data_IF_795317781600
#
_entry.id   IF_795317781600
#
_cell.length_a   1.000
_cell.length_b   1.000
_cell.length_c   1.000
_cell.angle_alpha   90.00
_cell.angle_beta   90.00
_cell.angle_gamma   90.00
#
_symmetry.space_group_name_H-M   'P 1'
#
loop_
_entity.id
_entity.type
_entity.pdbx_description
1 polymer ?
#
# COMPACT_ATOMS: atom_id res chain seq x y z
N UNK A 1 -20.25 -54.68 -27.80
CA UNK A 1 -21.35 -54.00 -27.60
C UNK A 1 -21.91 -53.01 -27.08
N UNK A 2 -22.77 -52.19 -27.59
CA UNK A 2 -23.37 -50.68 -27.68
C UNK A 2 -24.27 -50.79 -26.55
N UNK A 3 -24.90 -50.07 -25.73
CA UNK A 3 -24.90 -48.68 -26.11
C UNK A 3 -24.03 -47.63 -24.86
N UNK A 4 -24.14 -46.09 -25.16
CA UNK A 4 -23.75 -44.95 -24.99
C UNK A 4 -25.46 -44.57 -24.94
N UNK A 5 -25.54 -43.88 -23.32
CA UNK A 5 -26.79 -42.70 -23.45
C UNK A 5 -26.19 -41.56 -22.86
N UNK A 6 -26.46 -40.10 -23.71
CA UNK A 6 -26.13 -39.08 -23.59
C UNK A 6 -27.93 -38.50 -22.88
N UNK A 7 -27.41 -37.68 -21.76
CA UNK A 7 -28.42 -36.67 -21.05
C UNK A 7 -27.96 -35.23 -21.77
N UNK A 8 -28.60 -34.81 -22.41
CA UNK A 8 -28.90 -33.32 -23.36
C UNK A 8 -29.81 -33.04 -22.15
N UNK A 9 -29.22 -31.55 -21.72
CA UNK A 9 -30.12 -30.55 -21.32
C UNK A 9 -30.54 -29.20 -22.46
N UNK A 10 -31.58 -28.99 -22.08
CA UNK A 10 -31.93 -28.01 -23.14
C UNK A 10 -32.10 -26.73 -22.62
N UNK A 11 -31.45 -25.94 -23.76
CA UNK A 11 -31.29 -24.40 -23.52
C UNK A 11 -32.57 -23.94 -23.23
N UNK A 12 -33.03 -22.64 -22.49
CA UNK A 12 -34.23 -22.38 -22.93
C UNK A 12 -34.68 -21.04 -23.59
N UNK A 13 -35.44 -20.82 -24.13
CA UNK A 13 -35.80 -20.03 -25.21
C UNK A 13 -36.38 -18.55 -24.96
N UNK A 14 -35.51 -17.76 -25.69
CA UNK A 14 -35.93 -16.41 -25.81
C UNK A 14 -37.45 -16.07 -26.19
N UNK A 15 -38.60 -15.30 -25.68
CA UNK A 15 -39.65 -15.08 -26.09
C UNK A 15 -39.81 -13.40 -26.43
N UNK A 16 -40.15 -13.16 -27.54
CA UNK A 16 -39.92 -11.56 -27.57
C UNK A 16 -41.88 -11.18 -27.51
N UNK A 17 -41.95 -9.55 -26.61
CA UNK A 17 -42.93 -9.24 -26.49
C UNK A 17 -43.34 -7.96 -27.37
N UNK A 18 -43.83 -8.08 -28.04
CA UNK A 18 -44.36 -6.79 -28.82
C UNK A 18 -45.11 -5.82 -28.12
N UNK A 19 -44.52 -4.14 -28.74
CA UNK A 19 -45.50 -3.18 -28.29
C UNK A 19 -47.31 -3.06 -28.42
N UNK A 20 -47.66 -2.17 -27.45
CA UNK A 20 -49.01 -1.49 -27.49
C UNK A 20 -48.74 0.15 -27.08
N UNK A 21 -48.62 1.12 -28.48
CA UNK A 21 -49.15 2.37 -28.35
C UNK A 21 -49.97 2.81 -27.78
N UNK A 22 -49.90 3.74 -26.74
CA UNK A 22 -51.18 4.47 -26.69
C UNK A 22 -50.72 6.07 -26.81
N UNK A 23 -51.62 6.87 -27.35
CA UNK A 23 -51.42 8.22 -27.88
C UNK A 23 -51.77 8.77 -26.36
N UNK A 24 -51.78 10.23 -25.69
CA UNK A 24 -52.55 11.28 -25.05
C UNK A 24 -51.61 12.38 -25.09
N UNK A 25 -52.00 13.38 -25.53
CA UNK A 25 -52.61 14.67 -25.70
C UNK A 25 -51.51 15.69 -25.04
N UNK A 26 -50.77 16.58 -25.92
CA UNK A 26 -49.98 17.81 -24.93
C UNK A 26 -50.80 18.29 -24.60
N UNK A 27 -50.09 18.59 -23.45
CA UNK A 27 -50.93 20.07 -22.99
C UNK A 27 -49.46 20.87 -22.42
N UNK A 28 -49.36 22.22 -23.57
CA UNK A 28 -48.42 23.19 -23.01
C UNK A 28 -48.64 23.66 -21.94
N UNK A 29 -47.58 23.85 -21.16
CA UNK A 29 -47.46 24.49 -19.97
C UNK A 29 -46.08 25.28 -20.06
N UNK A 30 -46.03 26.48 -20.09
CA UNK A 30 -44.91 27.24 -20.14
C UNK A 30 -44.32 27.49 -18.37
N UNK A 31 -43.32 26.97 -17.85
CA UNK A 31 -42.76 27.54 -17.02
C UNK A 31 -41.72 27.45 -16.80
N UNK A 32 -41.24 29.10 -16.68
CA UNK A 32 -39.97 29.81 -16.67
C UNK A 32 -39.32 29.29 -15.80
N UNK A 33 -38.31 28.60 -15.54
CA UNK A 33 -37.67 28.50 -14.45
C UNK A 33 -35.71 28.59 -14.58
N UNK A 34 -35.28 30.03 -14.36
CA UNK A 34 -34.42 30.01 -14.01
C UNK A 34 -33.75 28.69 -13.32
N UNK A 35 -33.31 27.31 -13.57
CA UNK A 35 -32.82 26.68 -12.69
C UNK A 35 -31.24 26.52 -12.78
N UNK A 36 -30.40 26.91 -11.80
CA UNK A 36 -29.44 26.42 -11.92
C UNK A 36 -28.86 25.54 -12.06
N UNK A 37 -27.51 24.79 -12.87
CA UNK A 37 -27.74 23.78 -13.68
C UNK A 37 -26.56 23.60 -12.05
N UNK A 38 -27.11 22.59 -11.16
CA UNK A 38 -26.29 22.43 -10.15
C UNK A 38 -25.35 21.15 -10.91
N UNK A 39 -24.02 21.34 -10.78
CA UNK A 39 -23.33 20.78 -11.61
C UNK A 39 -23.55 19.43 -10.54
N UNK A 40 -24.15 18.25 -10.44
CA UNK A 40 -23.88 16.95 -9.95
C UNK A 40 -22.76 16.74 -10.19
N UNK A 41 -21.40 16.65 -9.80
CA UNK A 41 -20.28 16.08 -9.16
C UNK A 41 -20.61 14.66 -9.27
N UNK A 42 -20.49 13.36 -9.83
CA UNK A 42 -20.41 12.10 -9.71
C UNK A 42 -19.88 11.97 -8.57
N UNK A 43 -19.77 11.86 -7.59
CA UNK A 43 -19.09 11.22 -6.10
C UNK A 43 -18.94 9.88 -5.84
N UNK A 44 -18.66 9.40 -6.88
CA UNK A 44 -18.18 8.06 -7.26
C UNK A 44 -17.02 7.38 -6.87
N UNK A 45 -15.81 8.55 -6.78
CA UNK A 45 -14.79 8.46 -6.32
C UNK A 45 -14.92 8.35 -4.59
N UNK A 46 -15.33 7.44 -3.58
CA UNK A 46 -14.41 7.30 -2.99
C UNK A 46 -13.71 7.61 -2.45
N UNK A 47 -13.43 9.03 -1.75
CA UNK A 47 -12.01 10.22 -1.37
C UNK A 47 -11.51 9.00 -0.77
N UNK A 48 -10.49 9.00 -1.84
CA UNK A 48 -9.08 7.78 -0.66
C UNK A 48 -8.83 9.03 0.50
N UNK A 49 -8.50 8.56 1.53
CA UNK A 49 -7.80 9.25 2.53
C UNK A 49 -6.66 9.77 1.98
N UNK A 50 -6.78 11.35 1.84
CA UNK A 50 -5.41 12.02 0.81
C UNK A 50 -4.03 11.76 1.62
N UNK A 51 -4.00 11.34 2.66
CA UNK A 51 -2.86 10.17 3.47
C UNK A 51 -2.27 9.55 3.06
N UNK A 52 -2.69 8.76 1.90
CA UNK A 52 -2.46 7.48 1.57
C UNK A 52 -1.45 7.66 0.29
N UNK A 53 -0.50 6.82 -0.18
CA UNK A 53 0.19 7.15 -1.66
C UNK A 53 -0.77 6.75 -2.22
N UNK A 54 -0.87 7.41 -3.85
CA UNK A 54 -1.73 7.13 -4.44
C UNK A 54 -1.36 7.05 -5.95
N UNK A 55 0.03 6.77 -6.10
CA UNK A 55 0.70 6.71 -7.46
C UNK A 55 1.76 6.21 -7.12
N UNK A 56 1.73 5.13 -7.93
CA UNK A 56 2.99 3.98 -8.56
C UNK A 56 4.18 4.77 -9.38
N UNK A 57 4.94 5.20 -9.02
CA UNK A 57 6.03 5.76 -9.94
C UNK A 57 7.12 4.59 -10.42
N UNK A 58 7.39 3.53 -10.25
CA UNK A 58 7.85 2.33 -10.80
C UNK A 58 7.40 1.01 -9.84
N UNK A 59 7.12 -0.09 -10.55
CA UNK A 59 6.76 -1.05 -9.86
C UNK A 59 7.70 -2.64 -11.11
N UNK A 60 9.12 -2.08 -11.42
CA UNK A 60 9.13 -3.85 -12.18
C UNK A 60 9.00 -5.07 -11.89
N UNK A 61 8.95 -5.26 -10.69
CA UNK A 61 7.90 -6.69 -10.70
C UNK A 61 6.57 -6.92 -10.74
N UNK A 62 5.68 -5.83 -11.06
CA UNK A 62 5.03 -5.77 -11.50
C UNK A 62 4.62 -7.07 -12.82
N UNK A 63 3.22 -7.74 -12.59
CA UNK A 63 3.25 -8.99 -13.56
C UNK A 63 1.64 -8.82 -13.47
N UNK A 64 0.98 -10.10 -14.70
CA UNK A 64 -0.28 -10.32 -14.58
C UNK A 64 -0.83 -11.60 -13.85
N UNK A 65 0.03 -11.54 -12.39
CA UNK A 65 -0.11 -12.92 -11.19
C UNK A 65 -1.55 -12.25 -10.56
N UNK A 66 -2.04 -12.81 -9.25
CA UNK A 66 -2.93 -12.71 -8.27
C UNK A 66 -2.26 -11.15 -8.07
N UNK A 67 -1.45 -11.42 -7.33
CA UNK A 67 -0.93 -10.52 -6.68
C UNK A 67 0.43 -9.55 -7.24
N UNK A 68 0.25 -9.35 -8.79
CA UNK A 68 1.19 -8.57 -9.54
C UNK A 68 0.72 -7.77 -10.17
N UNK A 69 0.18 -6.68 -9.39
CA UNK A 69 -0.94 -5.88 -9.78
C UNK A 69 -0.14 -4.54 -8.65
N UNK A 70 0.46 -3.83 -9.03
CA UNK A 70 0.87 -2.65 -8.33
C UNK A 70 -0.17 -2.00 -8.03
N UNK A 71 -1.33 -1.67 -8.55
CA UNK A 71 -2.11 -0.71 -8.14
C UNK A 71 -2.84 -0.95 -6.37
N UNK A 72 -2.61 -2.03 -6.05
CA UNK A 72 -3.12 -2.73 -4.90
C UNK A 72 -2.29 -2.29 -3.33
N UNK A 73 -0.98 -1.55 -3.75
CA UNK A 73 0.00 -0.64 -3.25
C UNK A 73 -0.57 0.77 -2.59
N UNK A 74 -1.49 0.98 -3.29
CA UNK A 74 -2.31 2.72 -3.73
C UNK A 74 -3.83 2.59 -3.45
N UNK A 75 -4.59 1.89 -3.33
CA UNK A 75 -5.84 1.53 -3.77
C UNK A 75 -6.48 1.57 -2.05
N UNK A 76 -5.98 1.75 -0.80
CA UNK A 76 -6.07 1.60 0.33
C UNK A 76 -5.64 0.77 0.85
N UNK A 77 -5.32 0.44 2.01
CA UNK A 77 -5.04 -0.71 2.94
C UNK A 77 -6.12 -1.54 3.60
N UNK A 78 -6.10 -2.65 3.68
CA UNK A 78 -7.33 -3.52 3.73
C UNK A 78 -6.68 -4.55 4.38
N UNK A 79 -5.78 -4.36 5.51
CA UNK A 79 -5.37 -5.34 6.54
C UNK A 79 -5.97 -6.16 7.11
N UNK A 80 -5.98 -7.61 7.66
CA UNK A 80 -6.91 -8.52 7.91
C UNK A 80 -6.32 -9.39 9.50
N UNK A 81 -6.23 -7.90 9.73
CA UNK A 81 -6.00 -7.81 11.42
C UNK A 81 -4.66 -9.12 12.25
N UNK A 82 -4.55 -8.95 13.22
CA UNK A 82 -3.46 -9.35 14.27
C UNK A 82 -2.99 -10.48 13.44
N UNK A 83 -3.72 -11.72 12.90
CA UNK A 83 -3.52 -13.28 13.02
C UNK A 83 -3.97 -13.61 11.51
N UNK A 84 -4.02 -12.74 10.68
CA UNK A 84 -4.22 -12.84 9.64
C UNK A 84 -3.74 -11.79 8.28
N UNK A 85 -2.87 -12.12 7.49
CA UNK A 85 -3.05 -11.58 6.23
C UNK A 85 -4.07 -11.57 4.99
N UNK A 86 -4.26 -10.18 4.55
CA UNK A 86 -4.66 -10.26 3.31
C UNK A 86 -4.02 -10.73 2.21
N UNK A 87 -5.28 -11.97 1.85
CA UNK A 87 -4.45 -12.57 0.66
C UNK A 87 -5.36 -12.45 -0.71
N UNK A 88 -6.01 -11.09 -0.91
CA UNK A 88 -6.59 -10.91 -1.90
C UNK A 88 -5.83 -9.82 -2.39
N UNK A 89 -5.93 -8.43 -1.82
CA UNK A 89 -5.47 -6.90 -2.02
C UNK A 89 -3.95 -6.55 -1.43
N UNK A 90 -3.22 -7.15 -2.14
CA UNK A 90 -1.59 -6.77 -1.61
C UNK A 90 -0.69 -6.96 -3.33
N UNK A 91 0.27 -6.28 -3.46
CA UNK A 91 0.93 -6.14 -4.26
C UNK A 91 2.28 -6.88 -3.66
N UNK A 92 2.95 -8.15 -4.05
CA UNK A 92 3.89 -8.47 -3.78
C UNK A 92 5.02 -8.70 -4.95
N UNK A 93 6.04 -7.78 -4.21
CA UNK A 93 7.07 -7.04 -5.17
C UNK A 93 8.17 -8.11 -5.43
N UNK A 94 8.05 -9.50 -5.27
CA UNK A 94 9.20 -10.38 -5.13
C UNK A 94 10.79 -10.14 -4.13
N UNK A 95 11.30 -10.40 -4.46
CA UNK A 95 12.64 -10.67 -3.56
C UNK A 95 13.78 -9.69 -4.20
N UNK A 96 13.87 -8.75 -4.74
CA UNK A 96 14.65 -8.34 -5.89
C UNK A 96 14.29 -6.53 -6.81
N UNK A 97 12.88 -6.64 -6.84
CA UNK A 97 12.57 -5.73 -7.53
C UNK A 97 11.95 -4.39 -6.49
N UNK A 98 12.21 -2.92 -6.74
CA UNK A 98 12.07 -2.15 -5.86
C UNK A 98 10.61 -2.03 -6.20
N UNK A 99 9.39 -0.96 -5.12
CA UNK A 99 8.55 -0.15 -5.44
C UNK A 99 8.56 0.95 -4.95
N UNK A 100 8.51 1.96 -6.03
CA UNK A 100 8.46 3.62 -5.96
C UNK A 100 6.79 3.64 -5.54
N UNK A 101 6.53 4.43 -5.08
CA UNK A 101 5.72 4.84 -4.54
C UNK A 101 5.43 7.13 -4.26
N UNK A 102 4.59 7.20 -4.66
CA UNK A 102 4.27 8.61 -4.19
C UNK A 102 2.90 9.79 -3.98
N UNK A 103 2.60 10.56 -3.74
CA UNK A 103 1.60 11.28 -2.99
C UNK A 103 1.49 12.67 -4.46
N UNK A 104 0.05 12.32 -4.82
CA UNK A 104 -0.36 13.07 -6.09
C UNK A 104 -0.02 15.26 -5.85
N UNK A 105 1.26 15.03 -6.64
CA UNK A 105 1.88 16.32 -6.22
C UNK A 105 2.29 16.71 -4.92
N UNK A 106 2.64 15.93 -3.88
CA UNK A 106 2.61 16.37 -2.43
C UNK A 106 4.13 16.07 -2.13
N UNK A 107 4.57 16.54 -1.08
CA UNK A 107 5.74 16.64 -0.38
C UNK A 107 5.28 15.55 1.36
N UNK A 108 5.75 14.32 1.74
CA UNK A 108 5.95 14.33 3.28
C UNK A 108 7.12 14.99 3.75
N UNK A 109 6.77 15.88 4.88
CA UNK A 109 7.05 16.83 5.44
C UNK A 109 7.68 16.27 6.30
N UNK A 110 8.85 16.84 7.82
CA UNK A 110 8.90 15.80 8.72
C UNK A 110 8.59 16.94 9.83
N UNK A 111 7.40 16.48 10.37
CA UNK A 111 6.65 17.20 11.72
C UNK A 111 7.08 16.45 13.09
N UNK A 112 5.90 16.66 13.80
CA UNK A 112 6.16 15.81 15.08
C UNK A 112 5.93 14.69 15.03
N UNK A 113 7.17 13.97 15.62
CA UNK A 113 6.37 12.31 15.39
C UNK A 113 6.66 11.38 14.08
N UNK A 114 5.62 10.33 14.46
CA UNK A 114 5.77 9.47 13.00
C UNK A 114 5.38 10.20 12.09
N UNK A 115 6.10 10.74 10.67
CA UNK A 115 5.88 10.87 9.44
C UNK A 115 5.17 10.27 8.53
N UNK A 116 5.77 8.73 8.29
CA UNK A 116 4.75 7.86 7.62
C UNK A 116 4.67 6.52 8.11
N UNK A 117 4.19 5.46 7.71
CA UNK A 117 3.94 4.28 8.20
C UNK A 117 3.65 3.58 7.00
N UNK A 118 4.22 2.15 7.03
CA UNK A 118 3.90 0.96 5.56
C UNK A 118 3.26 0.52 6.63
N UNK A 119 2.15 -0.53 5.21
CA UNK A 119 1.51 -1.65 5.75
C UNK A 119 1.80 -2.86 4.75
N UNK A 120 2.04 -3.74 4.71
CA UNK A 120 2.71 -4.83 3.85
C UNK A 120 2.02 -5.81 4.30
N UNK A 121 1.82 -6.75 5.01
CA UNK A 121 1.24 -7.58 5.10
C UNK A 121 1.46 -8.83 6.17
N UNK A 122 2.08 -8.14 6.84
CA UNK A 122 2.77 -9.03 7.84
C UNK A 122 1.15 -9.73 8.98
N UNK A 123 1.53 -10.80 9.74
CA UNK A 123 0.76 -11.04 11.42
C UNK A 123 1.41 -12.17 11.70
N UNK A 124 0.85 -12.36 13.16
CA UNK A 124 0.92 -13.00 13.98
C UNK A 124 1.05 -14.38 13.91
N UNK A 125 1.78 -15.47 14.15
CA UNK A 125 1.72 -16.75 13.70
C UNK A 125 1.90 -17.52 15.54
N UNK A 126 1.05 -18.48 15.74
CA UNK A 126 1.51 -19.00 16.38
C UNK A 126 0.47 -18.72 18.12
N UNK A 127 1.45 -18.91 19.09
CA UNK A 127 0.85 -18.52 20.62
C UNK A 127 2.18 -17.58 21.16
N UNK A 128 3.48 -17.50 20.70
CA UNK A 128 4.81 -16.83 21.08
C UNK A 128 4.84 -15.55 19.91
N UNK A 129 5.44 -14.76 20.34
CA UNK A 129 6.21 -13.55 19.79
C UNK A 129 6.76 -13.39 18.17
N UNK A 130 6.09 -14.98 17.46
CA UNK A 130 6.64 -15.03 16.10
C UNK A 130 5.49 -14.30 15.20
N UNK A 131 6.06 -13.65 14.03
CA UNK A 131 5.84 -13.21 12.91
C UNK A 131 5.57 -13.76 11.78
N UNK A 132 4.60 -14.04 10.71
CA UNK A 132 4.68 -14.13 9.16
C UNK A 132 5.03 -12.80 9.01
N UNK A 133 6.05 -12.69 8.43
CA UNK A 133 6.83 -11.00 7.67
C UNK A 133 7.89 -10.97 6.91
N UNK A 134 7.40 -10.24 5.73
CA UNK A 134 8.46 -10.39 4.73
C UNK A 134 9.16 -8.76 4.61
N UNK A 135 10.10 -8.53 4.92
CA UNK A 135 10.88 -7.27 5.03
C UNK A 135 11.40 -6.43 4.14
N UNK A 136 11.42 -4.93 4.07
CA UNK A 136 11.59 -4.32 2.89
C UNK A 136 12.48 -3.25 4.07
N UNK A 137 13.47 -2.56 3.18
CA UNK A 137 14.44 -1.43 3.54
C UNK A 137 13.41 -0.22 3.58
N UNK A 138 13.16 0.70 3.15
CA UNK A 138 12.78 1.61 3.30
C UNK A 138 13.97 3.17 2.50
N UNK A 139 13.73 3.35 1.46
CA UNK A 139 14.53 4.88 0.93
C UNK A 139 13.61 5.95 -0.21
N UNK A 140 14.33 7.19 0.38
CA UNK A 140 13.79 8.36 0.49
C UNK A 140 14.41 9.25 -0.83
N UNK A 141 13.30 10.04 -1.64
CA UNK A 141 14.71 10.71 -2.45
C UNK A 141 13.26 11.69 -2.88
N UNK A 142 13.66 13.20 -3.14
CA UNK A 142 13.28 14.17 -3.29
C UNK A 142 13.02 14.34 -5.30
N UNK A 143 14.32 13.75 -5.72
CA UNK A 143 14.06 13.50 -7.18
C UNK A 143 13.88 12.35 -8.27
N UNK A 144 13.76 11.54 -7.39
CA UNK A 144 13.33 9.82 -7.63
C UNK A 144 13.95 9.41 -8.90
N UNK A 145 15.40 9.41 -8.05
CA UNK A 145 16.74 8.91 -9.11
C UNK A 145 17.77 9.04 -7.81
N UNK A 146 18.11 9.71 -6.77
CA UNK A 146 19.39 9.46 -5.42
C UNK A 146 17.90 9.56 -4.55
N UNK A 147 18.44 8.28 -3.55
CA UNK A 147 18.10 7.77 -2.77
C UNK A 147 18.90 7.39 -1.64
N UNK A 148 18.16 8.05 -0.45
CA UNK A 148 18.54 7.63 1.05
C UNK A 148 18.09 6.47 1.72
N UNK A 149 19.10 5.37 2.22
CA UNK A 149 18.24 4.80 2.42
C UNK A 149 18.07 4.83 4.25
N UNK A 150 16.93 4.64 4.75
CA UNK A 150 16.56 4.77 5.87
C UNK A 150 17.59 3.43 6.66
N UNK A 151 17.78 4.17 8.01
CA UNK A 151 18.82 3.51 9.07
C UNK A 151 18.03 1.94 9.10
N UNK A 152 18.42 0.98 9.11
CA UNK A 152 17.67 -0.13 9.63
C UNK A 152 18.93 -1.68 9.94
N UNK A 153 18.62 -2.47 10.98
CA UNK A 153 19.84 -3.34 11.20
C UNK A 153 18.84 -5.01 11.48
N UNK A 154 19.52 -6.18 11.14
CA UNK A 154 18.76 -7.26 11.53
C UNK A 154 19.92 -8.19 12.36
N UNK A 155 19.74 -7.75 14.15
CA UNK A 155 20.23 -8.40 14.91
C UNK A 155 19.97 -9.83 15.46
N UNK A 156 19.40 -10.72 14.86
CA UNK A 156 19.53 -11.77 15.15
C UNK A 156 20.62 -12.17 15.82
N UNK A 157 20.69 -13.75 16.12
CA UNK A 157 21.79 -14.42 16.88
C UNK A 157 22.59 -14.85 15.72
N UNK A 158 21.85 -15.25 15.11
CA UNK A 158 22.93 -15.79 14.15
C UNK A 158 22.24 -15.04 12.64
N UNK A 159 22.77 -14.00 11.89
CA UNK A 159 22.27 -12.59 11.07
C UNK A 159 22.28 -13.38 9.84
N UNK A 160 22.93 -14.54 9.50
CA UNK A 160 22.83 -15.58 8.09
C UNK A 160 21.23 -16.68 7.96
N UNK A 161 20.57 -16.57 9.15
CA UNK A 161 19.60 -17.09 9.27
C UNK A 161 18.06 -16.51 9.21
N UNK A 162 16.80 -16.66 8.70
CA UNK A 162 15.98 -16.32 9.18
C UNK A 162 15.36 -15.86 10.29
N UNK A 163 14.66 -14.63 11.35
CA UNK A 163 13.60 -15.19 12.45
C UNK A 163 12.73 -14.68 12.15
N UNK A 164 11.36 -15.09 12.84
CA UNK A 164 10.34 -14.93 12.91
C UNK A 164 9.77 -13.57 13.91
N UNK A 165 11.14 -13.61 14.73
CA UNK A 165 11.19 -12.56 16.03
C UNK A 165 11.20 -10.90 15.52
N UNK A 166 9.99 -10.53 15.25
CA UNK A 166 10.04 -9.08 14.63
C UNK A 166 11.46 -8.32 16.05
N UNK A 167 11.33 -7.83 16.72
CA UNK A 167 12.80 -7.90 17.70
C UNK A 167 13.81 -7.67 16.82
N UNK A 168 14.09 -8.56 16.04
CA UNK A 168 15.22 -8.64 15.62
C UNK A 168 15.35 -7.82 13.98
N UNK A 169 14.18 -7.14 13.48
CA UNK A 169 13.96 -6.31 12.42
C UNK A 169 14.11 -5.14 12.60
N UNK A 170 14.98 -3.99 12.65
CA UNK A 170 15.26 -3.06 13.52
C UNK A 170 15.19 -1.90 12.06
N UNK A 171 13.77 -0.99 11.50
CA UNK A 171 13.94 0.26 11.08
C UNK A 171 13.76 -0.97 9.81
N UNK A 172 12.69 -2.01 10.01
CA UNK A 172 12.73 -2.59 8.65
C UNK A 172 10.98 -2.28 8.11
N UNK A 173 10.10 -2.45 7.25
CA UNK A 173 9.27 -2.44 6.79
C UNK A 173 8.82 -3.61 6.69
N UNK A 174 7.41 -4.04 7.24
CA UNK A 174 6.77 -5.53 6.45
C UNK A 174 7.11 -6.38 8.18
N UNK A 175 7.03 -5.50 9.30
CA UNK A 175 7.68 -6.38 10.52
C UNK A 175 6.03 -6.19 11.69
N UNK A 176 5.37 -5.13 11.46
CA UNK A 176 3.97 -5.43 12.45
C UNK A 176 3.41 -5.76 11.66
N UNK A 177 1.94 -6.59 12.04
CA UNK A 177 0.31 -6.86 11.86
C UNK A 177 0.09 -5.59 11.28
N UNK A 178 -0.90 -5.85 9.98
CA UNK A 178 -2.18 -4.83 9.69
C UNK A 178 -3.13 -4.49 10.12
N UNK A 179 -3.87 -3.75 11.12
CA UNK A 179 -5.07 -4.12 11.74
C UNK A 179 -5.83 -2.87 11.05
N UNK A 180 -4.96 -1.93 10.38
CA UNK A 180 -6.19 -0.92 9.56
C UNK A 180 -6.74 -1.39 8.84
N UNK A 181 -7.80 -1.26 8.73
CA UNK A 181 -8.52 -1.74 6.91
C UNK A 181 -9.82 -0.47 6.78
N UNK A 182 -9.41 -0.51 5.83
CA UNK A 182 -10.22 1.00 5.30
C UNK A 182 -11.72 1.15 5.16
N UNK A 183 -11.89 -0.51 4.85
CA UNK A 183 -13.89 -0.89 5.27
C UNK A 183 -14.34 -0.98 5.94
N UNK A 184 -13.28 -1.71 7.18
CA UNK A 184 -14.02 -2.18 8.50
C UNK A 184 -13.08 -1.89 9.52
N UNK A 185 -12.24 -1.51 9.38
CA UNK A 185 -11.61 -0.72 10.93
C UNK A 185 -10.51 0.10 10.43
N UNK A 186 -11.41 1.50 9.86
CA UNK A 186 -10.83 2.79 9.62
C UNK A 186 -11.13 3.49 10.90
N UNK A 187 -9.44 3.44 11.99
CA UNK A 187 -8.85 4.19 13.11
C UNK A 187 -7.59 5.18 12.08
N UNK A 188 -7.13 5.55 13.01
CA UNK A 188 -6.06 6.81 12.90
C UNK A 188 -4.85 5.76 12.26
N UNK A 189 -4.16 5.52 11.12
CA UNK A 189 -3.58 5.25 10.62
C UNK A 189 -1.50 5.29 11.56
N UNK A 190 -1.34 6.23 11.89
CA UNK A 190 -0.79 6.71 13.24
C UNK A 190 -0.65 6.08 14.45
N UNK A 191 -2.18 6.13 14.79
CA UNK A 191 -1.98 4.89 16.17
C UNK A 191 -1.69 3.58 16.20
N UNK A 192 -0.36 3.18 16.27
CA UNK A 192 0.41 1.95 16.25
C UNK A 192 -0.10 0.68 16.80
N UNK A 193 -1.12 0.93 18.61
CA UNK A 193 -1.93 -0.28 19.02
C UNK A 193 -2.80 -0.58 18.19
N UNK A 194 -4.12 0.66 17.12
CA UNK A 194 -4.80 0.51 16.70
C UNK A 194 -4.82 -0.05 14.64
N UNK A 195 -4.01 0.86 14.58
CA UNK A 195 -3.69 0.43 13.00
C UNK A 195 -2.49 -0.70 12.58
N UNK A 196 -1.76 -0.78 13.53
CA UNK A 196 -0.39 -1.76 13.32
C UNK A 196 0.24 -0.86 12.20
N UNK A 197 1.21 -1.75 11.27
CA UNK A 197 2.19 -1.35 10.20
C UNK A 197 3.18 -0.82 10.91
N UNK A 198 4.16 -0.30 10.28
CA UNK A 198 5.84 -0.13 10.34
C UNK A 198 5.67 1.60 10.21
N UNK A 199 6.22 1.98 11.78
CA UNK A 199 5.93 3.56 11.70
C UNK A 199 7.75 4.57 11.53
N UNK A 200 7.65 5.24 10.64
CA UNK A 200 9.15 5.61 10.46
C UNK A 200 8.74 7.29 10.47
N UNK A 201 10.07 7.90 11.33
CA UNK A 201 9.62 9.73 11.95
C UNK A 201 11.13 10.40 10.90
N UNK A 202 11.25 11.14 10.53
CA UNK A 202 12.09 11.37 9.43
C UNK A 202 13.26 11.86 10.26
N UNK A 203 13.10 12.42 11.42
CA UNK A 203 13.63 12.65 12.67
C UNK A 203 15.45 11.45 12.92
N UNK A 204 14.75 10.24 12.48
CA UNK A 204 15.45 9.37 12.25
C UNK A 204 16.52 9.13 11.40
N UNK A 205 16.21 9.56 10.50
CA UNK A 205 17.45 9.79 9.16
C UNK A 205 18.70 10.78 9.62
N UNK A 206 20.30 10.07 9.31
CA UNK A 206 21.47 10.86 9.40
C UNK A 206 21.57 12.00 9.01
N UNK A 207 22.09 13.27 9.73
CA UNK A 207 22.14 14.50 9.53
C UNK A 207 23.67 14.88 9.11
N UNK A 208 24.61 13.75 9.03
CA UNK A 208 25.76 13.41 8.52
C UNK A 208 25.94 13.87 7.13
N UNK A 209 24.94 13.71 6.12
CA UNK A 209 24.86 13.98 4.97
C UNK A 209 24.11 14.59 3.96
N UNK A 210 24.36 15.05 2.72
CA UNK A 210 23.36 16.48 2.28
C UNK A 210 22.13 15.84 2.25
N UNK A 211 21.78 14.70 1.72
CA UNK A 211 20.39 13.99 1.28
C UNK A 211 19.81 13.80 2.79
N UNK A 212 19.98 13.16 3.47
CA UNK A 212 19.53 12.98 4.83
C UNK A 212 19.39 14.48 5.56
N UNK A 213 19.69 15.43 5.13
CA UNK A 213 19.93 16.35 6.07
C UNK A 213 18.77 17.66 5.25
N UNK A 214 18.43 17.33 3.96
CA UNK A 214 17.67 18.30 2.74
C UNK A 214 16.25 17.45 3.38
N UNK A 215 16.14 16.28 3.32
CA UNK A 215 15.00 15.27 3.26
C UNK A 215 14.59 15.68 5.25
N UNK A 216 15.17 15.71 6.05
CA UNK A 216 14.90 16.33 7.07
C UNK A 216 14.32 18.12 6.97
N UNK A 217 14.92 18.78 6.19
CA UNK A 217 14.63 19.93 6.84
C UNK A 217 13.09 20.38 5.63
N UNK A 218 13.39 19.36 4.46
CA UNK A 218 12.64 19.38 3.19
C UNK A 218 11.60 18.59 2.94
N UNK A 219 11.59 17.63 3.93
CA UNK A 219 10.55 16.35 3.38
C UNK A 219 11.21 15.96 1.91
N UNK A 220 10.35 14.63 1.66
CA UNK A 220 10.49 13.74 0.35
C UNK A 220 9.67 13.92 -0.63
N UNK A 221 9.99 13.87 -1.57
CA UNK A 221 8.51 13.26 -2.40
C UNK A 221 8.13 11.94 -3.17
N UNK A 222 9.70 10.87 -3.03
CA UNK A 222 9.40 9.63 -3.43
C UNK A 222 9.62 8.33 -2.36
N UNK A 223 8.74 7.30 -1.75
CA UNK A 223 9.02 6.78 -0.95
C UNK A 223 9.67 5.29 -1.86
N UNK A 224 10.48 4.75 -1.99
CA UNK A 224 10.70 3.38 -1.98
C UNK A 224 11.08 2.09 -1.39
N UNK A 225 10.57 1.14 -1.17
CA UNK A 225 10.57 -0.27 -0.77
C UNK A 225 11.55 -0.78 -1.75
N UNK A 226 12.56 -1.86 -0.92
CA UNK A 226 13.76 -2.64 -1.27
C UNK A 226 13.30 -3.82 -0.68
N UNK A 227 13.25 -4.85 -1.20
CA UNK A 227 12.85 -6.23 -0.44
C UNK A 227 14.50 -6.58 0.54
N UNK A 228 14.31 -6.91 1.62
CA UNK A 228 15.42 -7.14 2.16
C UNK A 228 16.49 -7.69 1.78
N UNK A 229 16.29 -9.00 1.12
CA UNK A 229 17.05 -10.00 0.48
C UNK A 229 17.57 -9.37 -1.05
N UNK A 230 17.30 -8.30 -1.51
CA UNK A 230 17.89 -7.71 -2.27
C UNK A 230 18.96 -7.10 -1.73
N UNK A 231 19.26 -6.67 -0.55
CA UNK A 231 20.72 -5.93 -0.16
C UNK A 231 21.11 -6.95 0.75
N UNK A 232 22.58 -6.45 0.55
CA UNK A 232 23.86 -7.02 1.39
C UNK A 232 23.98 -6.44 2.82
N UNK A 233 23.49 -7.19 4.15
CA UNK A 233 23.83 -7.14 5.17
C UNK A 233 25.42 -6.67 5.46
N UNK A 234 25.82 -5.76 6.16
CA UNK A 234 26.97 -5.28 6.11
C UNK A 234 27.76 -6.11 7.20
N UNK A 235 27.00 -6.70 8.11
CA UNK A 235 27.69 -7.33 9.11
C UNK A 235 27.86 -9.13 8.42
N UNK A 236 27.35 -9.39 7.50
CA UNK A 236 27.70 -10.78 7.27
C UNK A 236 28.23 -10.51 5.90
N UNK A 237 28.07 -9.46 4.76
CA UNK A 237 28.40 -9.59 3.67
C UNK A 237 27.36 -10.37 2.83
N UNK A 238 26.93 -11.42 3.32
CA UNK A 238 25.26 -11.79 2.26
C UNK A 238 24.47 -11.32 1.99
N UNK A 239 23.28 -11.62 1.38
CA UNK A 239 22.15 -10.95 1.65
C UNK A 239 21.60 -10.85 2.42
N UNK A 240 20.29 -10.19 3.03
CA UNK A 240 19.42 -10.42 4.25
C UNK A 240 18.80 -11.62 4.20
N UNK A 241 18.16 -12.50 5.23
CA UNK A 241 18.13 -13.47 5.01
C UNK A 241 15.69 -13.36 4.67
N UNK A 242 15.81 -14.52 4.57
CA UNK A 242 13.96 -14.19 4.20
C UNK A 242 13.22 -15.77 4.59
N UNK A 243 11.95 -15.38 5.19
CA UNK A 243 11.04 -16.62 5.26
C UNK A 243 11.70 -18.00 4.20
N UNK A 244 11.88 -18.65 4.08
CA UNK A 244 11.93 -20.03 2.81
C UNK A 244 10.33 -19.97 2.38
N UNK A 245 9.51 -19.77 3.05
CA UNK A 245 7.88 -19.92 2.47
C UNK A 245 7.63 -18.36 1.73
N UNK A 246 8.37 -17.60 1.83
CA UNK A 246 8.06 -16.39 1.81
C UNK A 246 7.93 -15.91 -0.04
N UNK A 247 7.55 -15.05 -0.84
CA UNK A 247 7.56 -14.80 -2.28
C UNK A 247 7.89 -13.06 -2.24
N UNK A 248 8.14 -12.46 -1.39
CA UNK A 248 8.65 -10.96 -1.28
C UNK A 248 7.53 -10.09 -0.48
N UNK A 249 8.23 -9.44 0.02
CA UNK A 249 6.55 -8.14 0.47
C UNK A 249 5.61 -8.08 -0.35
N UNK A 250 4.45 -8.10 0.28
CA UNK A 250 3.05 -7.89 0.03
C UNK A 250 2.27 -6.46 0.65
N UNK A 251 2.57 -5.52 -0.55
CA UNK A 251 2.67 -4.24 -0.05
C UNK A 251 1.10 -3.97 -0.17
N UNK A 252 0.17 -3.60 0.86
CA UNK A 252 -1.18 -3.06 1.00
C UNK A 252 -1.19 -1.48 0.98
N UNK A 253 -0.21 -1.19 1.46
CA UNK A 253 -0.35 0.98 1.23
C UNK A 253 0.95 1.09 2.63
N UNK A 254 1.01 2.65 2.02
CA UNK A 254 1.67 3.75 2.64
C UNK A 254 0.88 5.17 2.86
N UNK A 255 0.76 5.16 4.49
CA UNK A 255 0.25 6.64 4.95
C UNK A 255 1.76 8.03 5.20
N UNK A 256 1.28 8.78 5.08
CA UNK A 256 1.86 9.70 5.77
C UNK A 256 1.05 10.86 6.39
N UNK A 257 1.90 11.63 7.26
CA UNK A 257 1.06 12.13 8.37
C UNK A 257 0.74 13.91 8.13
N UNK A 258 2.20 14.45 7.46
CA UNK A 258 2.55 15.79 6.88
C UNK A 258 2.80 15.44 5.77
N UNK A 259 1.46 16.03 4.82
CA UNK A 259 1.50 16.04 2.85
C UNK A 259 1.43 17.89 2.70
N UNK A 260 2.36 18.54 2.67
CA UNK A 260 2.35 19.63 1.24
C UNK A 260 2.49 19.73 0.10
N UNK A 261 1.98 21.02 -0.62
CA UNK A 261 2.34 20.51 -2.07
C UNK A 261 3.90 20.41 -2.45
N UNK A 262 4.44 19.87 -3.12
CA UNK A 262 5.33 19.44 -3.63
C UNK A 262 6.54 20.43 -3.54
N UNK A 263 7.57 20.37 -2.92
CA UNK A 263 8.71 21.17 -2.79
C UNK A 263 8.32 22.52 -1.82
N UNK A 264 7.23 22.10 -1.26
CA UNK A 264 6.61 23.27 0.28
C UNK A 264 6.58 23.00 1.78
N UNK A 265 7.53 22.25 2.10
CA UNK A 265 7.69 21.48 3.14
C UNK A 265 8.66 22.69 4.21
N UNK A 266 8.00 23.31 5.27
CA UNK A 266 8.89 23.88 5.59
C UNK A 266 9.32 23.06 7.04
N UNK A 267 10.75 23.16 7.58
CA UNK A 267 11.06 22.78 8.81
C UNK A 267 9.93 23.07 10.02
N UNK A 268 9.54 21.89 10.47
CA UNK A 268 8.73 22.29 12.05
C UNK A 268 9.44 23.32 12.27
N UNK A 269 8.90 24.43 13.17
CA UNK A 269 9.38 24.93 14.21
C UNK A 269 10.07 24.73 15.59
#
# INVERSE_FOLDING_TARGET
MVPVIALSNPTPAMTPRTSARLLYSIALAAITAWGAIACQADDSTAHQDARFADIVIAAPGANDGRYGDPQFATDGVHGAGERAGNADDVFTMGHREPLTLSWSERSVCNGAGVDFVIFENAFRIGDAQQHFMEQAAVALSNDGENFIVFPHDYTAPDETLYSDDPSHWQGFAGVQPVLFNADTHRVDPFDADLAGGDAFDLDDLPDDGALGTEIRRHGFRYLRLIPASALTNPDTGQPFPKDPMSNGPDIDGVAAQWLAPAGTCTSAP
#
